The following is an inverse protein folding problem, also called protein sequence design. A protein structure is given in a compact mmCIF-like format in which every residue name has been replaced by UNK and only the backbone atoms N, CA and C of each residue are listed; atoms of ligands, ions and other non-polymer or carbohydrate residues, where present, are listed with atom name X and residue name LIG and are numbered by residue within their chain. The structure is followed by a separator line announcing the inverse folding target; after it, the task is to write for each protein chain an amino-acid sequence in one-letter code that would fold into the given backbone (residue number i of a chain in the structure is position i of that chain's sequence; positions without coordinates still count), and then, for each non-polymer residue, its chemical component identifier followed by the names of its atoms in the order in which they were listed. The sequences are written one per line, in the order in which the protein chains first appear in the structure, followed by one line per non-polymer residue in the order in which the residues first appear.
data_IF_002512131366
#
_entry.id   IF_002512131366
#
_cell.length_a   1.000
_cell.length_b   1.000
_cell.length_c   1.000
_cell.angle_alpha   90.00
_cell.angle_beta   90.00
_cell.angle_gamma   90.00
#
_symmetry.space_group_name_H-M   'P 1'
#
loop_
_entity.id
_entity.type
_entity.pdbx_description
1 polymer ?
#
# COMPACT_ATOMS: atom_id res chain seq x y z
N UNK A 1 19.42 8.47 -12.50
CA UNK A 1 18.77 7.56 -13.21
C UNK A 1 18.38 6.28 -13.10
N UNK A 2 17.30 5.99 -13.50
CA UNK A 2 16.38 4.79 -13.46
C UNK A 2 15.91 4.11 -14.25
N UNK A 3 15.73 2.76 -14.64
CA UNK A 3 14.91 2.15 -16.04
C UNK A 3 13.50 1.68 -15.10
N UNK A 4 12.78 1.65 -16.02
CA UNK A 4 11.09 1.07 -16.10
C UNK A 4 11.12 -0.52 -16.82
N UNK A 5 10.55 -0.98 -16.05
CA UNK A 5 10.41 -2.87 -16.65
C UNK A 5 8.79 -3.04 -16.12
N UNK A 6 8.09 -3.14 -17.61
CA UNK A 6 6.62 -3.46 -17.23
C UNK A 6 6.74 -4.74 -17.40
N UNK A 7 5.48 -5.71 -16.85
CA UNK A 7 5.69 -7.00 -16.58
C UNK A 7 3.98 -7.39 -16.04
N UNK A 8 4.42 -8.70 -16.19
CA UNK A 8 3.30 -9.04 -15.57
C UNK A 8 3.33 -10.37 -14.18
N UNK A 9 2.68 -10.37 -13.09
CA UNK A 9 2.36 -11.18 -12.12
C UNK A 9 1.34 -12.58 -12.18
N UNK A 10 1.62 -13.61 -12.42
CA UNK A 10 0.29 -14.75 -12.38
C UNK A 10 0.36 -15.08 -11.20
N UNK A 11 -1.00 -15.33 -11.11
CA UNK A 11 -1.61 -16.01 -9.88
C UNK A 11 -2.92 -16.86 -10.42
N UNK A 12 -2.17 -18.50 -9.77
CA UNK A 12 -3.45 -19.15 -10.79
C UNK A 12 -3.98 -18.70 -12.02
N UNK A 13 -5.20 -18.51 -12.45
CA UNK A 13 -5.64 -17.99 -13.95
C UNK A 13 -5.63 -16.55 -14.07
N UNK A 14 -5.08 -15.66 -13.40
CA UNK A 14 -5.07 -14.12 -13.27
C UNK A 14 -4.11 -13.92 -13.59
N UNK A 15 -3.76 -13.09 -14.52
CA UNK A 15 -2.43 -11.90 -14.64
C UNK A 15 -2.70 -10.47 -13.63
N UNK A 16 -1.90 -10.44 -13.37
CA UNK A 16 -2.11 -8.62 -12.64
C UNK A 16 -0.75 -8.24 -13.09
N UNK A 17 -0.75 -6.69 -13.77
CA UNK A 17 -0.13 -5.50 -14.26
C UNK A 17 1.11 -5.36 -13.38
N UNK A 18 2.19 -5.69 -13.81
CA UNK A 18 3.32 -5.28 -12.84
C UNK A 18 4.72 -4.28 -13.48
N UNK A 19 4.86 -3.11 -12.64
CA UNK A 19 6.26 -2.17 -13.27
C UNK A 19 6.96 -1.89 -11.77
N UNK A 20 8.43 -1.75 -12.40
CA UNK A 20 9.67 -1.49 -11.49
C UNK A 20 10.14 -0.62 -11.83
N UNK A 21 10.85 -0.24 -10.87
CA UNK A 21 11.67 1.01 -11.36
C UNK A 21 13.08 0.82 -10.42
N UNK A 22 13.93 0.52 -11.41
CA UNK A 22 15.02 0.06 -10.97
C UNK A 22 16.38 1.30 -11.29
N UNK A 23 17.13 1.33 -9.98
CA UNK A 23 18.75 1.97 -10.53
C UNK A 23 18.89 1.79 -11.87
N UNK A 24 19.36 2.70 -12.41
CA UNK A 24 19.96 2.92 -13.51
C UNK A 24 21.73 3.48 -13.14
N UNK A 25 22.35 2.27 -13.15
CA UNK A 25 24.15 2.81 -13.13
C UNK A 25 24.71 1.74 -12.90
N UNK A 26 26.53 2.12 -13.48
CA UNK A 26 27.41 1.01 -12.96
C UNK A 26 27.36 0.21 -12.20
N UNK A 27 27.49 -1.23 -12.09
CA UNK A 27 27.83 -2.39 -11.14
C UNK A 27 28.28 -1.67 -9.81
N UNK A 28 29.08 -0.81 -10.35
CA UNK A 28 30.02 -0.23 -8.73
C UNK A 28 28.58 0.91 -7.92
N UNK A 29 27.41 0.94 -8.32
CA UNK A 29 26.46 1.25 -7.51
C UNK A 29 24.92 0.49 -7.04
N UNK A 30 25.73 -0.74 -6.43
CA UNK A 30 24.67 -1.74 -6.28
C UNK A 30 22.88 -1.45 -5.61
N UNK A 31 22.04 -1.97 -6.08
CA UNK A 31 20.89 -1.49 -5.21
C UNK A 31 20.87 -1.72 -3.25
N UNK A 32 20.55 -0.68 -2.84
CA UNK A 32 20.94 -0.92 -1.50
C UNK A 32 19.35 -1.49 -0.66
N UNK A 33 18.02 -1.37 -1.08
CA UNK A 33 17.04 -1.84 -0.46
C UNK A 33 15.73 -2.38 -1.91
N UNK A 34 15.09 -2.71 -1.52
CA UNK A 34 13.72 -3.07 -2.39
C UNK A 34 12.73 -2.92 -1.12
N UNK A 35 11.77 -2.18 -2.41
CA UNK A 35 10.52 -1.33 -2.07
C UNK A 35 9.31 -2.38 -2.46
N UNK A 36 8.16 -3.12 -2.15
CA UNK A 36 7.01 -3.68 -2.41
C UNK A 36 5.81 -2.23 -2.30
N UNK A 37 5.18 -2.75 -3.32
CA UNK A 37 4.09 -1.26 -2.97
C UNK A 37 2.66 -1.79 -3.45
N UNK A 38 2.10 -1.67 -2.50
CA UNK A 38 0.59 -1.63 -2.28
C UNK A 38 -0.32 -0.22 -2.90
N UNK A 39 -1.28 -0.04 -3.83
CA UNK A 39 -2.17 0.85 -4.22
C UNK A 39 -3.44 1.06 -3.79
N UNK A 40 -3.77 2.18 -3.28
CA UNK A 40 -5.45 2.16 -2.65
C UNK A 40 -6.72 1.98 -3.61
N UNK A 41 -7.54 2.00 -2.99
CA UNK A 41 -9.12 2.10 -3.94
C UNK A 41 -8.90 2.72 -4.91
N UNK A 42 -9.86 1.91 -6.35
CA UNK A 42 -9.67 2.36 -7.30
C UNK A 42 -8.64 3.50 -7.87
N UNK A 43 -7.15 3.28 -7.63
CA UNK A 43 -6.27 3.45 -8.18
C UNK A 43 -4.66 2.66 -8.92
N UNK A 44 -4.34 2.74 -9.33
CA UNK A 44 -3.00 2.02 -10.08
C UNK A 44 -1.76 2.59 -9.41
N UNK A 45 -0.90 1.27 -10.02
CA UNK A 45 0.56 2.20 -9.63
C UNK A 45 1.48 2.73 -10.68
N UNK A 46 1.28 3.46 -11.78
CA UNK A 46 1.41 4.10 -12.46
C UNK A 46 1.06 5.68 -12.19
N UNK A 47 0.41 6.11 -10.87
CA UNK A 47 -0.27 7.51 -10.34
C UNK A 47 0.82 8.11 -9.32
N UNK A 48 2.09 7.24 -8.98
CA UNK A 48 2.95 7.83 -7.63
C UNK A 48 4.04 8.79 -8.31
N UNK A 49 3.56 9.21 -9.25
CA UNK A 49 4.51 10.81 -9.78
C UNK A 49 5.84 10.64 -9.61
N UNK A 50 6.12 11.46 -9.32
CA UNK A 50 7.65 11.76 -8.54
C UNK A 50 8.50 10.48 -7.33
N UNK A 51 7.34 9.97 -6.79
CA UNK A 51 8.25 9.00 -5.18
C UNK A 51 8.57 7.70 -6.16
N UNK A 52 8.69 7.21 -7.56
CA UNK A 52 8.89 5.70 -7.20
C UNK A 52 10.27 6.23 -7.73
N UNK A 53 10.36 7.24 -8.69
CA UNK A 53 11.47 7.87 -9.88
C UNK A 53 12.53 8.09 -8.69
N UNK A 54 12.36 8.50 -7.81
CA UNK A 54 13.25 9.19 -6.88
C UNK A 54 13.47 8.24 -6.23
N UNK A 55 12.88 7.42 -5.60
CA UNK A 55 13.56 6.35 -4.38
C UNK A 55 14.28 5.61 -5.27
N UNK A 56 14.55 4.78 -6.69
CA UNK A 56 15.44 4.10 -7.59
C UNK A 56 16.40 5.26 -8.13
N UNK A 57 16.18 6.56 -8.23
CA UNK A 57 17.94 7.07 -8.00
C UNK A 57 18.40 7.50 -7.32
N UNK A 58 18.17 6.57 -5.87
CA UNK A 58 18.39 6.85 -4.66
C UNK A 58 19.29 5.58 -4.20
N UNK A 59 18.91 4.63 -5.63
CA UNK A 59 19.40 3.09 -5.04
C UNK A 59 18.37 2.11 -4.53
N UNK A 60 16.90 2.36 -4.41
CA UNK A 60 15.58 1.60 -3.92
C UNK A 60 15.01 0.98 -5.19
N UNK A 61 15.54 -0.26 -4.86
CA UNK A 61 14.23 -0.66 -6.23
C UNK A 61 13.10 -0.84 -5.41
N UNK A 62 12.28 -0.61 -6.73
CA UNK A 62 10.55 0.06 -6.11
C UNK A 62 9.82 -1.54 -7.35
N UNK A 63 9.03 -2.01 -6.64
CA UNK A 63 8.24 -3.23 -7.38
C UNK A 63 7.17 -2.76 -6.55
N UNK A 64 5.98 -2.86 -8.08
CA UNK A 64 4.61 -2.63 -8.17
C UNK A 64 3.71 -3.50 -8.78
N UNK A 65 2.52 -3.50 -8.31
CA UNK A 65 1.68 -4.34 -9.38
C UNK A 65 0.15 -3.57 -8.99
N UNK A 66 -0.93 -3.54 -9.94
CA UNK A 66 -1.87 -3.55 -9.88
C UNK A 66 -2.84 -4.66 -9.53
N UNK A 67 -3.40 -4.36 -8.41
CA UNK A 67 -3.99 -5.49 -7.64
C UNK A 67 -4.92 -6.12 -8.73
N UNK A 68 -5.46 -6.85 -8.00
CA UNK A 68 -7.05 -7.47 -8.68
C UNK A 68 -8.12 -6.68 -8.54
N UNK A 69 -8.81 -6.54 -9.94
CA UNK A 69 -9.80 -5.40 -9.95
C UNK A 69 -9.73 -4.52 -10.16
N UNK A 70 -8.47 -3.91 -10.23
CA UNK A 70 -7.35 -2.52 -10.60
C UNK A 70 -7.18 -2.23 -11.19
N UNK A 71 -6.36 -1.00 -12.23
CA UNK A 71 -5.87 -0.57 -12.81
C UNK A 71 -5.66 -1.31 -14.27
N UNK A 72 -4.70 -2.01 -14.38
CA UNK A 72 -4.73 -2.72 -15.82
C UNK A 72 -4.46 -4.10 -16.02
N UNK A 73 -4.78 -4.21 -14.17
CA UNK A 73 -4.87 -6.11 -14.06
C UNK A 73 -6.47 -5.89 -14.03
N UNK A 74 -7.03 -5.38 -14.87
CA UNK A 74 -8.93 -5.71 -15.32
C UNK A 74 -9.03 -5.93 -17.26
N UNK A 75 -9.05 -6.31 -17.50
CA UNK A 75 -9.15 -6.34 -18.64
C UNK A 75 -10.47 -6.68 -19.41
N UNK A 76 -12.11 -6.47 -18.94
CA UNK A 76 -13.00 -6.53 -19.24
C UNK A 76 -13.95 -5.81 -18.17
N UNK A 77 -14.89 -5.19 -18.55
CA UNK A 77 -15.70 -4.42 -17.03
C UNK A 77 -16.05 -5.08 -16.14
N UNK A 78 -16.54 -6.66 -16.06
CA UNK A 78 -17.10 -7.51 -15.16
C UNK A 78 -16.03 -7.46 -14.29
N UNK A 79 -14.73 -7.34 -14.41
CA UNK A 79 -13.46 -7.30 -13.63
C UNK A 79 -13.48 -6.32 -12.55
N UNK A 80 -13.96 -5.04 -12.82
CA UNK A 80 -13.68 -3.69 -12.18
C UNK A 80 -14.48 -4.15 -10.47
N UNK A 81 -13.31 -4.20 -9.80
CA UNK A 81 -13.40 -4.27 -8.19
C UNK A 81 -13.92 -5.42 -8.00
N UNK A 82 -13.52 -6.77 -8.80
CA UNK A 82 -13.70 -7.72 -8.46
C UNK A 82 -12.55 -8.33 -7.83
N UNK A 83 -12.92 -7.70 -6.54
CA UNK A 83 -11.07 -8.45 -5.52
C UNK A 83 -10.96 -9.52 -4.99
N UNK A 84 -12.98 -9.98 -4.57
CA UNK A 84 -12.89 -11.07 -3.77
C UNK A 84 -12.43 -11.02 -2.22
N UNK A 85 -12.47 -12.12 -1.58
CA UNK A 85 -12.68 -11.99 -0.24
C UNK A 85 -11.30 -11.68 0.39
N UNK A 86 -11.47 -10.78 1.68
CA UNK A 86 -9.79 -10.42 2.33
C UNK A 86 -9.08 -11.81 2.07
N UNK A 87 -9.05 -12.62 2.15
CA UNK A 87 -8.22 -14.29 2.30
C UNK A 87 -7.66 -14.04 0.54
N UNK A 88 -8.45 -13.23 -0.29
CA UNK A 88 -7.69 -13.59 -1.97
C UNK A 88 -6.93 -12.45 -2.11
N UNK A 89 -7.61 -11.41 -0.96
CA UNK A 89 -6.40 -10.36 -1.47
C UNK A 89 -5.16 -10.13 -0.92
N UNK A 90 -5.16 -10.51 0.74
CA UNK A 90 -4.00 -11.25 1.57
C UNK A 90 -3.29 -11.96 0.45
N UNK A 91 -3.48 -13.01 -0.05
CA UNK A 91 -2.71 -14.19 -0.90
C UNK A 91 -2.44 -13.61 -1.79
N UNK A 92 -2.63 -12.38 -2.82
CA UNK A 92 -2.35 -11.92 -4.08
C UNK A 92 -1.24 -11.16 -3.38
N UNK A 93 -1.61 -10.12 -2.62
CA UNK A 93 -0.12 -9.53 -1.77
C UNK A 93 1.20 -10.50 -1.72
N UNK A 94 0.61 -11.43 -0.75
CA UNK A 94 1.75 -12.06 -0.43
C UNK A 94 2.40 -13.03 -1.40
N UNK A 95 1.91 -13.26 -2.49
CA UNK A 95 2.28 -14.34 -3.42
C UNK A 95 3.48 -13.25 -4.56
N UNK A 96 2.80 -11.77 -4.65
CA UNK A 96 3.76 -10.96 -5.14
C UNK A 96 4.89 -10.93 -4.40
N UNK A 97 4.68 -10.35 -2.94
CA UNK A 97 5.97 -10.31 -1.94
C UNK A 97 7.06 -11.33 -1.76
N UNK A 98 6.18 -12.87 -1.94
CA UNK A 98 7.22 -13.95 -2.21
C UNK A 98 8.05 -13.69 -3.62
N UNK A 99 7.68 -13.24 -4.82
CA UNK A 99 7.86 -13.43 -5.86
C UNK A 99 9.19 -12.54 -5.82
N UNK A 100 9.45 -11.55 -4.95
CA UNK A 100 10.22 -10.48 -4.39
C UNK A 100 11.79 -11.03 -3.71
N UNK A 101 11.06 -12.15 -3.61
CA UNK A 101 12.16 -12.93 -2.23
C UNK A 101 12.90 -14.36 -2.66
N UNK A 102 13.98 -15.24 -2.32
CA UNK A 102 14.27 -14.47 -0.94
C UNK A 102 15.56 -12.94 -1.89
N UNK A 103 15.86 -12.04 -1.07
CA UNK A 103 16.14 -10.47 -1.80
C UNK A 103 17.81 -10.08 -1.09
N UNK A 104 19.05 -10.42 -2.31
CA UNK A 104 19.98 -10.04 -1.28
C UNK A 104 20.27 -8.37 -0.61
N UNK A 105 19.16 -7.63 -0.44
CA UNK A 105 19.13 -6.39 -0.02
C UNK A 105 17.84 -6.19 1.27
N UNK A 106 17.80 -5.44 1.76
CA UNK A 106 16.82 -5.17 2.82
C UNK A 106 15.46 -5.28 2.16
N UNK A 107 14.34 -5.58 1.96
CA UNK A 107 12.85 -5.62 2.04
C UNK A 107 12.40 -5.27 2.63
N UNK A 108 11.41 -3.52 2.00
CA UNK A 108 10.48 -3.06 2.84
C UNK A 108 9.14 -2.82 1.90
N UNK A 109 8.14 -2.85 2.46
CA UNK A 109 6.44 -3.29 2.16
C UNK A 109 5.95 -1.80 2.29
N UNK A 110 5.55 -0.82 1.22
CA UNK A 110 4.83 0.14 1.54
C UNK A 110 3.03 0.23 0.84
N UNK A 111 2.17 0.75 1.58
CA UNK A 111 1.00 0.90 1.70
C UNK A 111 0.55 2.18 1.47
N UNK A 112 -0.53 2.67 0.18
CA UNK A 112 -1.22 3.51 0.48
C UNK A 112 -2.81 3.56 0.64
N UNK A 113 -3.89 4.14 1.12
CA UNK A 113 -4.64 4.04 2.08
C UNK A 113 -5.45 2.72 1.85
N UNK A 114 -6.38 2.43 1.15
CA UNK A 114 -6.88 0.89 1.12
C UNK A 114 -5.72 -0.02 1.30
N UNK A 115 -4.48 -0.33 1.00
CA UNK A 115 -3.24 -0.44 0.53
C UNK A 115 -2.28 -0.75 2.08
N UNK A 116 -2.30 0.42 2.23
CA UNK A 116 -1.80 0.73 3.80
C UNK A 116 -2.77 -0.20 5.02
N UNK A 117 -4.26 0.05 4.70
CA UNK A 117 -5.22 -0.90 5.32
C UNK A 117 -4.53 -2.67 5.02
N UNK A 118 -4.58 -2.60 4.04
CA UNK A 118 -4.00 -4.38 2.93
C UNK A 118 -2.85 -4.94 4.38
N UNK A 119 -1.77 -3.92 4.04
CA UNK A 119 -0.34 -4.54 4.38
C UNK A 119 -0.23 -4.57 5.62
N UNK A 120 -1.56 -3.98 6.68
CA UNK A 120 -1.53 -4.03 8.07
C UNK A 120 -1.99 -5.11 8.10
N UNK A 121 -3.59 -5.36 7.83
CA UNK A 121 -4.38 -6.88 8.00
C UNK A 121 -2.96 -7.79 7.45
N UNK A 122 -2.07 -7.79 6.78
CA UNK A 122 -1.24 -8.63 6.49
C UNK A 122 0.16 -8.87 7.94
N UNK A 123 0.29 -7.37 8.30
CA UNK A 123 0.97 -7.97 9.26
C UNK A 123 0.79 -8.25 10.25
N UNK A 124 -0.63 -8.14 10.49
CA UNK A 124 -1.36 -8.77 11.59
C UNK A 124 -1.76 -10.22 11.79
N UNK A 125 -1.75 -10.82 10.53
CA UNK A 125 -2.29 -12.35 10.36
C UNK A 125 -0.93 -13.39 10.74
N UNK A 126 -1.36 -14.17 11.73
CA UNK A 126 -0.15 -14.93 11.87
C UNK A 126 0.09 -15.92 11.17
N UNK A 127 -0.79 -15.99 10.24
CA UNK A 127 -0.64 -17.31 9.36
C UNK A 127 0.48 -17.10 8.57
N UNK A 128 1.15 -15.71 8.22
CA UNK A 128 2.55 -15.00 7.79
C UNK A 128 3.10 -14.62 8.53
N UNK A 129 3.32 -15.16 9.71
CA UNK A 129 4.44 -14.63 10.58
C UNK A 129 5.89 -14.99 10.17
N UNK A 130 5.85 -16.14 9.75
CA UNK A 130 7.38 -16.73 8.81
C UNK A 130 8.10 -15.13 7.75
N UNK A 131 6.51 -14.62 7.16
CA UNK A 131 6.81 -13.84 6.00
C UNK A 131 7.88 -12.45 6.99
N UNK A 132 6.94 -12.31 7.88
CA UNK A 132 7.51 -10.82 8.41
C UNK A 132 9.16 -10.85 9.20
N UNK A 133 10.02 -12.09 9.07
CA UNK A 133 11.30 -12.30 9.17
C UNK A 133 12.13 -11.72 8.04
N UNK A 134 11.39 -11.97 7.03
CA UNK A 134 12.35 -11.16 5.43
C UNK A 134 11.70 -9.98 5.25
N UNK A 135 10.71 -8.75 6.03
CA UNK A 135 10.65 -7.66 5.54
C UNK A 135 11.39 -6.74 6.77
N UNK A 136 11.86 -5.79 6.42
CA UNK A 136 12.73 -5.28 7.19
C UNK A 136 12.33 -4.04 7.89
N UNK A 137 11.13 -3.55 7.02
CA UNK A 137 10.36 -2.28 7.30
C UNK A 137 8.76 -2.32 6.97
N UNK A 138 8.02 -1.86 7.43
CA UNK A 138 6.83 -1.25 6.45
C UNK A 138 6.37 0.38 6.70
N UNK A 139 6.06 0.38 6.08
CA UNK A 139 5.45 2.10 5.24
C UNK A 139 3.81 2.20 5.28
N UNK A 140 3.64 2.77 5.49
CA UNK A 140 2.16 3.69 5.52
C UNK A 140 1.89 4.79 5.42
N UNK A 141 1.59 4.99 3.84
CA UNK A 141 0.56 6.23 3.62
C UNK A 141 -0.90 6.38 3.82
N UNK A 142 -1.14 7.09 4.27
CA UNK A 142 -2.53 7.84 4.87
C UNK A 142 -3.54 6.09 4.44
N UNK A 143 -2.99 5.14 6.00
CA UNK A 143 -3.62 4.36 5.76
C UNK A 143 -5.09 3.80 6.05
N UNK A 144 -5.75 3.30 5.37
CA UNK A 144 -7.01 3.17 5.86
C UNK A 144 -7.84 2.55 6.83
N UNK A 145 -7.63 2.63 8.09
CA UNK A 145 -7.42 2.30 9.60
C UNK A 145 -8.84 2.36 10.04
N UNK A 146 -9.54 3.98 9.58
CA UNK A 146 -10.82 4.67 10.24
C UNK A 146 -10.96 5.53 9.19
N UNK A 147 -12.62 5.80 9.59
CA UNK A 147 -13.33 7.26 8.42
C UNK A 147 -12.99 8.55 8.85
N UNK A 148 -12.55 9.52 8.47
CA UNK A 148 -13.06 10.84 8.95
C UNK A 148 -14.13 10.84 9.47
N UNK A 149 -14.33 11.65 10.87
CA UNK A 149 -15.25 11.79 11.74
C UNK A 149 -16.64 12.67 10.85
N UNK A 150 -17.71 11.90 10.44
CA UNK A 150 -18.50 12.37 10.64
C UNK A 150 -18.70 11.40 9.03
N UNK A 151 -17.72 10.85 8.47
CA UNK A 151 -17.93 9.78 7.05
C UNK A 151 -17.70 8.62 7.60
N UNK A 152 -18.51 8.31 8.38
CA UNK A 152 -18.82 6.75 8.93
C UNK A 152 -20.01 6.39 8.65
N UNK A 153 -19.91 5.35 7.47
CA UNK A 153 -21.22 4.27 7.38
C UNK A 153 -22.32 4.20 8.44
N UNK A 154 -23.71 4.69 8.50
CA UNK A 154 -24.42 3.85 9.68
C UNK A 154 -23.90 2.34 10.06
N UNK A 155 -24.41 2.24 11.22
CA UNK A 155 -24.65 0.56 11.55
C UNK A 155 -25.42 -0.23 10.45
N UNK A 156 -26.31 0.38 9.88
CA UNK A 156 -27.45 -0.42 9.33
C UNK A 156 -26.68 -0.87 7.71
N UNK A 157 -25.96 0.64 7.64
CA UNK A 157 -25.52 0.62 5.94
C UNK A 157 -24.33 -0.38 6.25
N UNK A 158 -23.54 -0.97 7.09
CA UNK A 158 -22.76 -1.63 7.14
C UNK A 158 -23.57 -3.34 7.22
N UNK A 159 -24.51 -3.39 7.85
CA UNK A 159 -24.91 -4.47 8.26
C UNK A 159 -25.37 -4.92 6.80
N UNK A 160 -26.75 -4.21 6.44
CA UNK A 160 -27.14 -4.60 5.02
C UNK A 160 -26.14 -4.91 3.77
N UNK A 161 -24.60 -4.03 3.92
CA UNK A 161 -23.86 -3.87 2.77
C UNK A 161 -23.45 -5.49 3.35
N UNK A 162 -23.05 -6.08 3.86
CA UNK A 162 -22.54 -7.35 4.44
C UNK A 162 -23.38 -8.39 4.39
N UNK A 163 -24.62 -8.10 4.51
CA UNK A 163 -25.80 -9.21 3.75
C UNK A 163 -25.77 -8.77 2.74
N UNK A 164 -25.95 -7.84 1.63
CA UNK A 164 -26.04 -7.83 0.28
C UNK A 164 -24.57 -8.84 0.04
N UNK A 165 -23.40 -8.49 0.16
CA UNK A 165 -21.93 -8.96 0.13
C UNK A 165 -22.21 -10.61 0.14
N UNK A 166 -22.66 -11.11 1.13
CA UNK A 166 -23.22 -12.73 1.28
C UNK A 166 -23.98 -13.10 -0.06
N UNK A 167 -25.04 -12.50 -0.70
CA UNK A 167 -26.12 -12.82 -1.98
C UNK A 167 -26.14 -12.36 -2.36
N UNK A 168 -24.93 -11.56 -2.81
CA UNK A 168 -24.29 -10.51 -4.48
C UNK A 168 -23.04 -10.36 -4.30
N UNK A 169 -22.25 -11.56 -3.95
CA UNK A 169 -21.29 -10.58 -3.55
C UNK A 169 -20.12 -10.10 -5.17
N UNK A 170 -20.75 -10.55 -6.26
CA UNK A 170 -20.06 -9.88 -7.36
C UNK A 170 -20.87 -8.75 -8.01
N UNK A 171 -21.38 -8.38 -7.15
CA UNK A 171 -22.55 -6.73 -7.74
C UNK A 171 -22.14 -6.01 -7.71
N UNK A 172 -21.75 -5.23 -8.85
CA UNK A 172 -20.87 -4.10 -8.87
C UNK A 172 -21.61 -2.70 -8.17
N UNK A 173 -20.92 -1.79 -7.56
CA UNK A 173 -21.27 -0.53 -6.95
C UNK A 173 -20.28 0.07 -6.69
N UNK A 174 -20.70 1.77 -7.43
CA UNK A 174 -19.74 2.78 -7.83
C UNK A 174 -19.62 3.38 -6.68
N UNK A 175 -18.31 3.95 -5.65
CA UNK A 175 -17.94 4.59 -4.50
C UNK A 175 -16.64 5.78 -5.00
N UNK A 176 -17.22 6.94 -5.43
CA UNK A 176 -16.73 7.53 -5.97
C UNK A 176 -16.10 8.70 -4.53
N UNK A 177 -15.12 9.49 -4.23
CA UNK A 177 -13.99 9.91 -3.40
C UNK A 177 -13.86 11.20 -4.65
N UNK A 178 -14.49 12.28 -3.72
CA UNK A 178 -14.31 13.73 -5.02
C UNK A 178 -12.36 13.95 -4.50
N UNK A 179 -12.58 14.15 -5.32
CA UNK A 179 -10.55 14.27 -6.27
C UNK A 179 -9.77 15.03 -5.47
N UNK A 180 -10.89 16.32 -5.42
CA UNK A 180 -10.47 17.62 -4.39
C UNK A 180 -10.29 17.10 -3.07
N UNK A 181 -10.88 15.86 -2.38
CA UNK A 181 -10.59 16.08 -1.18
C UNK A 181 -9.27 14.83 -0.99
N UNK A 182 -8.87 14.33 -2.33
CA UNK A 182 -7.63 13.62 -2.28
C UNK A 182 -6.03 14.22 -2.49
N UNK A 183 -5.96 15.78 -3.17
CA UNK A 183 -4.96 16.27 -3.23
C UNK A 183 -5.17 18.15 -3.02
N UNK A 184 -4.21 18.77 -2.87
CA UNK A 184 -4.24 19.88 -2.96
C UNK A 184 -4.03 20.40 -4.35
N UNK A 185 -3.58 19.53 -5.34
CA UNK A 185 -2.57 20.21 -6.45
C UNK A 185 -3.97 19.81 -7.83
N UNK A 186 -4.69 21.17 -8.21
CA UNK A 186 -5.57 21.09 -9.21
C UNK A 186 -5.29 19.97 -10.68
N UNK A 187 -3.94 19.98 -10.98
CA UNK A 187 -3.66 19.10 -12.29
C UNK A 187 -3.82 17.77 -11.54
N UNK A 188 -3.38 17.62 -10.47
CA UNK A 188 -4.03 15.94 -10.01
C UNK A 188 -5.07 15.73 -9.91
N UNK A 189 -6.10 16.73 -9.40
CA UNK A 189 -7.64 16.78 -9.48
C UNK A 189 -8.31 16.22 -10.87
N UNK A 190 -6.98 17.32 -12.10
CA UNK A 190 -7.56 16.99 -13.12
C UNK A 190 -7.59 15.68 -14.03
N UNK A 191 -6.14 15.25 -13.73
CA UNK A 191 -5.82 14.02 -14.10
C UNK A 191 -6.49 12.97 -13.54
N UNK A 192 -6.75 12.91 -12.21
CA UNK A 192 -8.24 11.86 -11.53
C UNK A 192 -8.91 11.95 -12.54
N UNK A 193 -9.77 13.08 -12.31
CA UNK A 193 -10.87 12.98 -13.20
C UNK A 193 -10.50 12.63 -14.55
N UNK A 194 -9.73 12.52 -15.38
CA UNK A 194 -9.32 12.32 -16.78
C UNK A 194 -9.29 10.81 -16.79
N UNK A 195 -8.75 10.01 -16.33
CA UNK A 195 -8.03 8.98 -15.87
C UNK A 195 -9.15 7.53 -15.97
N UNK A 196 -9.14 6.78 -17.00
CA UNK A 196 -9.88 5.59 -17.33
C UNK A 196 -10.04 4.48 -16.46
N UNK A 197 -8.87 4.66 -15.61
CA UNK A 197 -8.16 3.12 -14.81
C UNK A 197 -9.21 3.67 -13.50
N UNK A 198 -9.35 4.55 -13.71
CA UNK A 198 -9.81 5.22 -11.97
C UNK A 198 -11.39 5.31 -12.26
N UNK A 199 -12.12 3.70 -11.78
CA UNK A 199 -13.11 3.66 -11.91
C UNK A 199 -14.29 3.28 -10.95
N UNK A 200 -14.00 3.46 -9.82
CA UNK A 200 -14.45 4.18 -9.12
C UNK A 200 -15.46 2.61 -7.98
N UNK A 201 -15.25 1.65 -8.68
CA UNK A 201 -16.25 0.44 -9.00
C UNK A 201 -15.48 -0.58 -7.74
N UNK A 202 -16.39 -0.41 -6.46
CA UNK A 202 -16.12 -2.15 -5.97
C UNK A 202 -17.21 -3.21 -6.25
N UNK A 203 -16.80 -4.34 -5.99
CA UNK A 203 -17.96 -5.42 -5.49
C UNK A 203 -18.45 -5.27 -4.35
N UNK A 204 -19.69 -5.76 -3.70
CA UNK A 204 -20.24 -6.03 -2.46
C UNK A 204 -19.32 -6.86 -1.39
N UNK A 205 -18.79 -7.60 -1.55
CA UNK A 205 -18.10 -8.67 -1.02
C UNK A 205 -16.53 -7.55 -0.65
N UNK A 206 -15.97 -7.48 -1.85
CA UNK A 206 -14.77 -6.66 -1.69
C UNK A 206 -14.68 -5.22 -1.15
N UNK A 207 -15.75 -4.36 -0.87
CA UNK A 207 -16.15 -3.60 -0.17
C UNK A 207 -16.24 -3.67 1.11
N UNK A 208 -17.40 -5.33 1.75
CA UNK A 208 -17.51 -5.82 2.88
C UNK A 208 -16.29 -6.06 3.55
N UNK A 209 -15.49 -6.50 2.67
CA UNK A 209 -13.96 -7.15 3.47
C UNK A 209 -13.26 -5.72 3.72
N UNK A 210 -13.26 -5.09 2.89
CA UNK A 210 -12.22 -3.65 3.37
C UNK A 210 -13.07 -2.88 4.46
N UNK A 211 -14.45 -2.99 4.99
CA UNK A 211 -15.19 -2.41 5.89
C UNK A 211 -14.59 -3.16 7.06
N UNK A 212 -14.56 -4.50 7.04
CA UNK A 212 -14.30 -5.55 7.99
C UNK A 212 -12.50 -5.57 8.23
N UNK A 213 -11.28 -5.47 7.85
CA UNK A 213 -10.39 -5.09 7.82
C UNK A 213 -9.90 -3.70 8.51
N UNK A 214 -10.79 -2.77 7.89
CA UNK A 214 -11.22 -1.59 8.80
C UNK A 214 -11.32 -1.13 10.07
N UNK A 215 -12.70 -2.11 10.23
CA UNK A 215 -13.08 -1.91 11.33
C UNK A 215 -12.25 -2.94 12.48
N UNK A 216 -11.75 -3.79 12.06
CA UNK A 216 -10.68 -5.13 12.27
C UNK A 216 -9.30 -4.23 13.42
N UNK A 217 -8.49 -3.02 12.26
CA UNK A 217 -7.74 -2.13 12.71
C UNK A 217 -7.93 -1.22 13.92
N UNK A 218 -9.30 -0.39 13.81
CA UNK A 218 -9.84 0.40 14.85
C UNK A 218 -10.48 0.28 16.03
N UNK A 219 -10.46 -1.17 15.83
CA UNK A 219 -11.03 -1.70 17.24
C UNK A 219 -9.85 -2.72 18.21
N UNK A 220 -8.36 -2.28 17.29
CA UNK A 220 -7.54 -3.24 17.89
C UNK A 220 -7.29 -4.86 17.72
N UNK A 221 -8.25 -5.52 17.21
CA UNK A 221 -7.91 -6.86 16.94
C UNK A 221 -7.17 -7.43 15.97
N UNK A 222 -6.98 -6.45 14.81
CA UNK A 222 -5.74 -7.02 14.25
C UNK A 222 -4.69 -6.09 15.13
N UNK A 223 -4.19 -7.04 15.40
CA UNK A 223 -2.82 -6.82 16.58
C UNK A 223 -1.10 -7.20 15.44
N UNK A 224 -0.58 -6.06 15.53
CA UNK A 224 1.05 -6.63 14.74
C UNK A 224 1.72 -7.62 15.18
N UNK A 225 1.97 -8.40 14.82
CA UNK A 225 2.85 -9.72 14.59
C UNK A 225 3.85 -9.09 15.20
N UNK A 226 4.79 -10.15 16.60
CA UNK A 226 5.94 -10.03 16.94
C UNK A 226 7.07 -9.99 15.96
N UNK A 227 7.07 -10.41 14.88
CA UNK A 227 8.41 -10.28 14.21
C UNK A 227 8.56 -9.39 13.35
N UNK A 228 7.64 -8.33 13.28
CA UNK A 228 7.53 -6.75 12.65
C UNK A 228 8.89 -5.85 13.48
N UNK A 229 9.67 -5.44 12.56
CA UNK A 229 11.04 -4.56 12.91
C UNK A 229 10.70 -3.26 13.21
N UNK A 230 10.29 -2.81 12.09
CA UNK A 230 10.03 -1.20 12.13
C UNK A 230 8.90 -1.26 11.24
N UNK A 231 8.34 0.19 11.64
CA UNK A 231 7.47 1.01 11.05
C UNK A 231 7.37 2.40 10.82
N UNK A 232 6.57 2.84 9.41
CA UNK A 232 6.54 4.54 9.60
C UNK A 232 5.43 4.97 8.94
N UNK A 233 4.79 5.57 9.39
CA UNK A 233 3.31 6.37 8.95
C UNK A 233 3.33 7.75 8.34
N UNK A 234 2.50 7.89 7.64
CA UNK A 234 3.00 9.33 7.54
C UNK A 234 1.43 9.61 6.84
N UNK A 235 1.04 10.79 7.47
CA UNK A 235 -0.62 11.23 7.35
C UNK A 235 -0.58 12.47 6.96
N UNK A 236 -1.32 13.47 6.37
CA UNK A 236 -2.21 14.75 6.08
C UNK A 236 -2.79 14.92 7.44
N UNK A 237 -2.82 16.44 7.38
CA UNK A 237 -3.73 16.25 9.03
C UNK A 237 -5.10 16.77 8.71
N UNK A 238 -4.85 17.06 6.82
CA UNK A 238 -5.92 17.80 6.49
C UNK A 238 -6.80 16.73 5.47
N UNK A 239 -6.46 15.53 6.10
CA UNK A 239 -7.10 14.03 4.99
C UNK A 239 -8.55 13.79 5.75
N UNK A 240 -9.43 13.98 4.27
CA UNK A 240 -10.58 13.92 4.25
C UNK A 240 -10.86 12.63 3.60
N UNK A 241 -10.04 11.78 2.94
CA UNK A 241 -10.55 10.47 2.88
C UNK A 241 -10.47 9.27 4.03
N UNK A 242 -9.49 9.50 4.82
CA UNK A 242 -8.70 8.57 5.77
C UNK A 242 -8.71 9.35 7.01
N UNK A 243 -9.10 8.81 8.35
CA UNK A 243 -8.93 9.67 9.82
C UNK A 243 -7.43 9.99 9.87
N UNK A 244 -6.82 11.11 10.07
CA UNK A 244 -5.56 11.10 10.52
C UNK A 244 -5.78 10.54 12.21
N UNK A 245 -6.61 11.36 12.82
CA UNK A 245 -6.75 11.13 14.43
C UNK A 245 -6.98 9.40 14.62
N UNK A 246 -7.58 9.23 13.87
CA UNK A 246 -7.85 6.83 13.84
C UNK A 246 -6.28 6.82 13.37
N UNK A 247 -5.29 6.64 12.43
CA UNK A 247 -3.96 6.24 12.28
C UNK A 247 -3.22 6.52 13.93
N UNK A 248 -3.12 8.10 14.16
CA UNK A 248 -2.69 8.69 15.24
C UNK A 248 -2.82 7.64 16.15
N UNK A 249 -4.06 7.45 17.14
CA UNK A 249 -4.69 6.70 18.16
C UNK A 249 -4.00 5.28 17.55
N UNK A 250 -4.12 4.91 16.81
CA UNK A 250 -3.72 3.32 16.14
C UNK A 250 -2.53 3.39 16.59
N UNK A 251 -1.56 4.37 15.91
CA UNK A 251 0.28 3.92 15.48
C UNK A 251 0.72 3.94 17.31
N UNK A 252 -0.02 5.10 18.03
CA UNK A 252 0.21 5.11 19.63
C UNK A 252 0.32 3.80 20.56
N UNK A 253 -1.14 3.20 20.04
CA UNK A 253 -1.15 1.89 20.53
C UNK A 253 0.05 0.82 20.46
N UNK A 254 0.95 0.84 19.64
CA UNK A 254 1.90 -0.34 19.14
C UNK A 254 2.46 0.24 19.68
N UNK A 255 2.71 0.23 21.04
CA UNK A 255 3.46 -0.05 22.29
C UNK A 255 4.87 -0.84 22.15
N UNK A 256 4.66 -2.21 21.79
CA UNK A 256 5.47 -3.25 21.78
C UNK A 256 6.46 -2.73 20.79
N UNK A 257 6.15 -2.12 19.36
CA UNK A 257 6.91 -1.84 19.19
C UNK A 257 8.16 -0.79 18.88
N UNK A 258 9.30 -1.13 18.76
CA UNK A 258 10.63 0.10 19.26
C UNK A 258 10.95 0.90 18.04
N UNK A 259 11.03 0.42 17.26
CA UNK A 259 11.01 1.46 15.92
C UNK A 259 10.50 1.72 14.99
N UNK A 260 9.78 2.59 15.45
CA UNK A 260 8.52 3.13 14.92
C UNK A 260 8.76 4.62 14.85
N UNK A 261 8.02 5.40 13.41
CA UNK A 261 8.09 6.63 13.16
C UNK A 261 6.38 6.82 13.04
N UNK A 262 6.18 8.16 13.32
CA UNK A 262 4.81 8.59 12.74
C UNK A 262 5.17 10.09 12.37
N UNK A 263 4.84 10.33 11.12
CA UNK A 263 5.41 11.77 10.59
C UNK A 263 3.66 12.43 10.01
N UNK A 264 3.75 13.63 10.55
CA UNK A 264 2.73 14.17 10.24
C UNK A 264 3.00 15.25 9.47
N UNK A 265 1.79 15.50 8.23
CA UNK A 265 1.94 16.57 7.15
C UNK A 265 1.00 17.19 7.30
N UNK A 266 1.40 18.61 8.02
CA UNK A 266 0.50 19.63 8.23
C UNK A 266 -0.34 20.23 7.33
N UNK A 267 -1.30 20.35 7.14
CA UNK A 267 -2.17 20.48 6.19
C UNK A 267 -2.75 19.79 4.68
N UNK A 268 -1.55 19.01 4.64
CA UNK A 268 -1.91 18.06 3.49
C UNK A 268 -2.88 17.34 3.63
N UNK A 269 -3.56 17.04 2.52
CA UNK A 269 -4.49 15.88 1.98
C UNK A 269 -3.67 14.41 2.19
N UNK A 270 -4.70 13.38 1.51
CA UNK A 270 -4.75 12.17 1.64
C UNK A 270 -3.75 11.54 0.56
N UNK A 271 -3.16 12.32 -0.35
CA UNK A 271 -2.24 11.68 -1.46
C UNK A 271 -0.71 11.91 -1.11
N UNK A 272 -0.46 11.83 0.02
CA UNK A 272 0.81 12.86 -0.20
C UNK A 272 2.19 12.89 -0.96
N UNK A 273 1.93 11.46 -1.92
CA UNK A 273 2.96 11.19 -2.94
C UNK A 273 1.94 12.32 -4.28
N UNK A 274 1.17 12.54 -4.22
CA UNK A 274 0.77 13.39 -5.21
C UNK A 274 0.24 14.55 -4.46
N UNK A 275 0.82 15.13 -3.78
CA UNK A 275 0.00 16.40 -3.12
C UNK A 275 1.09 17.57 -4.30
N UNK A 276 0.61 18.77 -3.84
CA UNK A 276 1.86 20.24 -4.28
C UNK A 276 3.13 19.56 -4.85
N UNK A 277 3.68 19.98 -5.62
CA UNK A 277 4.70 19.53 -6.79
C UNK A 277 6.36 19.71 -5.71
N UNK A 278 6.41 20.32 -4.67
CA UNK A 278 7.35 20.98 -4.03
C UNK A 278 7.10 19.61 -2.59
N UNK A 279 6.31 19.43 -2.40
CA UNK A 279 5.80 18.59 -1.21
C UNK A 279 5.71 17.16 -1.39
N UNK A 280 5.57 16.34 -2.98
CA UNK A 280 6.28 15.70 -3.61
C UNK A 280 7.50 14.77 -2.91
N UNK A 281 8.08 16.22 -3.35
CA UNK A 281 9.90 16.17 -3.27
C UNK A 281 9.79 15.89 -1.93
N UNK A 282 9.57 16.34 -0.92
CA UNK A 282 9.71 16.27 0.87
C UNK A 282 9.02 14.67 0.92
N UNK A 283 8.39 14.06 0.75
CA UNK A 283 7.50 12.75 0.96
C UNK A 283 8.59 11.92 0.39
N UNK A 284 8.68 12.09 -0.82
CA UNK A 284 9.50 11.27 -1.47
C UNK A 284 11.22 11.32 -0.57
N UNK A 285 11.72 12.38 -0.43
CA UNK A 285 12.86 12.40 0.80
C UNK A 285 12.98 11.65 1.73
N UNK A 286 11.71 12.08 2.38
CA UNK A 286 10.97 11.21 3.95
C UNK A 286 11.39 10.02 3.76
N UNK A 287 10.48 8.80 2.62
CA UNK A 287 10.61 8.19 2.50
C UNK A 287 11.83 7.40 2.53
N UNK A 288 12.89 7.67 1.41
CA UNK A 288 14.03 7.20 0.91
C UNK A 288 15.33 7.63 2.39
N UNK A 289 14.33 8.20 2.86
CA UNK A 289 15.67 8.67 4.23
C UNK A 289 15.78 8.11 5.11
N UNK A 290 14.28 7.72 5.39
CA UNK A 290 14.18 6.20 6.76
C UNK A 290 14.00 4.95 6.00
N UNK A 291 14.31 4.88 4.52
CA UNK A 291 14.45 3.20 3.87
C UNK A 291 16.09 2.91 4.41
N UNK A 292 16.68 4.16 3.61
CA UNK A 292 18.15 4.33 4.01
C UNK A 292 19.21 4.03 5.33
N UNK A 293 18.76 4.91 6.46
CA UNK A 293 18.36 4.32 7.23
C UNK A 293 18.65 3.28 8.38
N UNK A 294 17.90 1.94 7.29
CA UNK A 294 17.92 1.07 7.88
C UNK A 294 18.31 -0.22 6.87
N UNK A 295 19.05 0.48 5.93
CA UNK A 295 20.00 -0.70 5.06
C UNK A 295 21.29 -0.40 5.70
N UNK A 296 21.65 0.34 6.25
CA UNK A 296 23.38 0.39 7.12
C UNK A 296 23.39 -0.36 8.11
N UNK A 297 24.45 -1.60 8.19
CA UNK A 297 24.83 -2.70 9.02
C UNK A 297 24.25 -3.57 8.78
N UNK A 298 23.52 -3.82 7.45
CA UNK A 298 22.98 -5.43 6.91
C UNK A 298 24.43 -5.52 6.34
N UNK A 299 25.59 -6.85 6.63
CA UNK A 299 26.50 -7.26 6.10
C UNK A 299 25.53 -8.30 5.21
N UNK A 300 26.10 -8.06 3.77
CA UNK A 300 25.32 -8.98 2.84
C UNK A 300 25.71 -10.76 3.38
N UNK A 301 24.73 -11.53 3.83
CA UNK A 301 25.15 -12.29 4.51
C UNK A 301 25.82 -13.45 3.46
N UNK A 302 26.94 -13.98 4.11
CA UNK A 302 27.65 -15.02 3.40
C UNK A 302 26.78 -15.87 2.86
N UNK A 303 26.81 -16.07 1.80
CA UNK A 303 26.04 -17.42 1.37
C UNK A 303 26.45 -18.46 1.38
N UNK A 304 25.73 -19.42 2.55
CA UNK A 304 26.51 -20.40 2.91
C UNK A 304 27.24 -21.40 1.86
N UNK A 305 28.49 -21.01 2.13
CA UNK A 305 29.35 -22.28 1.40
C UNK A 305 28.95 -23.44 2.27
N UNK A 306 28.07 -24.54 1.96
CA UNK A 306 28.03 -26.30 1.68
C UNK A 306 29.49 -26.74 1.51
N UNK A 307 30.12 -26.72 2.58
CA UNK A 307 31.27 -27.95 2.73
C UNK A 307 30.19 -29.31 2.27
N UNK A 308 30.88 -29.98 1.56
CA UNK A 308 30.71 -31.47 1.29
C UNK A 308 30.61 -32.34 2.36
#
# INVERSE_FOLDING_TARGET
MHKEIEGTHKIESQSLYTKSWIPDGPESYPSKAKLIFIHGFSDHINRYYELFPTLASRGIEVYAFDQRGWGRSVTKPSEKGLTGPTSLVISDIVSFIKSQLPSPVPVFVMGHSMGGGEALTLASDPQYADLMDSIRGWILESPFIDFPKGYEPSFLTVFLGRLAGRLLPHKQMVNRLPPENLTRDPEVVKSINEDKLLHNTGTLEGLAGMLDRTAALNQGKAKLNPGIKSLWLGHGTEDKATSFEGSEKWFNEQTGLKDKEFKRYEGWYHQLHADLPDDRHVFAKDIGDWILARCEGVEAGKAGQSKL
#
